data_IF_382404326517
#
_entry.id   IF_382404326517
#
_cell.length_a   1.000
_cell.length_b   1.000
_cell.length_c   1.000
_cell.angle_alpha   90.00
_cell.angle_beta   90.00
_cell.angle_gamma   90.00
#
_symmetry.space_group_name_H-M   'P 1'
#
loop_
_entity.id
_entity.type
_entity.pdbx_description
1 polymer ?
#
# COMPACT_ATOMS: atom_id res chain seq x y z
N UNK A 1 7.25 10.16 -17.36
CA UNK A 1 7.41 8.81 -16.89
C UNK A 1 6.24 7.99 -17.52
N UNK A 2 6.52 7.02 -17.65
CA UNK A 2 5.42 5.87 -17.68
C UNK A 2 4.84 5.61 -16.26
N UNK A 3 3.56 5.26 -16.40
CA UNK A 3 2.74 4.74 -15.30
C UNK A 3 4.00 3.68 -14.55
N UNK A 4 3.77 2.31 -15.63
CA UNK A 4 4.90 1.86 -14.28
C UNK A 4 6.53 1.55 -13.64
N UNK A 5 6.76 2.84 -14.43
CA UNK A 5 8.27 3.38 -13.25
C UNK A 5 7.77 4.02 -12.23
N UNK A 6 6.81 5.20 -12.17
CA UNK A 6 6.42 5.68 -11.31
C UNK A 6 6.14 4.93 -9.90
N UNK A 7 5.01 3.35 -10.32
CA UNK A 7 4.85 2.76 -9.31
C UNK A 7 5.98 1.84 -8.87
N UNK A 8 7.26 1.65 -9.99
CA UNK A 8 7.86 1.25 -9.56
C UNK A 8 8.99 1.73 -8.27
N UNK A 9 9.05 2.88 -8.46
CA UNK A 9 9.92 4.08 -7.87
C UNK A 9 8.67 4.38 -6.41
N UNK A 10 7.54 4.36 -6.32
CA UNK A 10 7.11 4.40 -5.24
C UNK A 10 7.09 3.27 -4.24
N UNK A 11 7.04 2.04 -4.94
CA UNK A 11 7.07 0.79 -4.26
C UNK A 11 8.74 0.68 -3.63
N UNK A 12 9.52 1.32 -4.11
CA UNK A 12 10.74 1.46 -3.56
C UNK A 12 10.72 2.31 -2.50
N UNK A 13 10.71 3.15 -2.94
CA UNK A 13 10.28 4.24 -1.45
C UNK A 13 9.93 3.95 -0.26
N UNK A 14 8.60 3.14 -0.46
CA UNK A 14 8.00 2.60 0.70
C UNK A 14 8.67 1.56 1.09
N UNK A 15 8.93 0.76 0.24
CA UNK A 15 10.03 -0.40 0.85
C UNK A 15 11.15 0.33 1.53
N UNK A 16 11.93 1.37 1.00
CA UNK A 16 13.20 2.20 1.76
C UNK A 16 12.89 2.64 3.52
N UNK A 17 11.67 3.11 3.33
CA UNK A 17 10.77 3.80 4.59
C UNK A 17 10.86 2.83 5.62
N UNK A 18 10.11 1.63 4.91
CA UNK A 18 9.65 0.79 5.87
C UNK A 18 11.28 -0.04 6.56
N UNK A 19 11.82 -0.06 5.74
CA UNK A 19 13.10 -1.22 6.18
C UNK A 19 14.03 0.07 7.13
N UNK A 20 14.30 1.47 7.14
CA UNK A 20 14.94 1.84 7.39
C UNK A 20 14.21 3.18 8.69
N UNK A 21 13.28 2.59 9.09
CA UNK A 21 12.79 3.51 10.08
C UNK A 21 12.51 2.17 11.63
N UNK A 22 12.50 2.85 12.93
CA UNK A 22 12.34 2.32 13.94
C UNK A 22 10.65 1.80 14.24
N UNK A 23 10.10 2.76 13.69
CA UNK A 23 8.62 3.02 13.50
C UNK A 23 8.05 2.61 12.30
N UNK A 24 8.84 1.13 11.81
CA UNK A 24 8.06 1.35 10.66
C UNK A 24 6.34 0.40 10.74
N UNK A 25 6.16 0.45 11.83
CA UNK A 25 4.63 0.19 11.67
C UNK A 25 3.14 0.85 11.54
N UNK A 26 4.07 1.66 12.17
CA UNK A 26 3.11 3.57 11.89
C UNK A 26 3.65 3.76 10.95
N UNK A 27 4.51 4.03 10.26
CA UNK A 27 4.56 4.39 8.65
C UNK A 27 4.02 3.94 7.88
N UNK A 28 3.55 2.60 7.96
CA UNK A 28 2.94 1.38 7.02
C UNK A 28 1.69 2.13 7.12
N UNK A 29 1.39 2.41 8.41
CA UNK A 29 -0.38 2.27 8.77
C UNK A 29 -0.45 3.97 8.31
N UNK A 30 -0.02 5.23 8.24
CA UNK A 30 -0.07 6.34 7.85
C UNK A 30 0.11 6.24 6.09
N UNK A 31 1.05 5.32 5.58
CA UNK A 31 0.40 5.28 4.38
C UNK A 31 -0.59 4.61 3.66
N UNK A 32 -1.01 3.81 4.04
CA UNK A 32 -2.02 2.87 4.07
C UNK A 32 -3.10 3.74 3.90
N UNK A 33 -3.37 4.48 4.97
CA UNK A 33 -4.37 5.28 5.18
C UNK A 33 -4.23 6.18 4.22
N UNK A 34 -3.55 6.73 3.98
CA UNK A 34 -3.47 8.16 2.86
C UNK A 34 -3.97 6.88 1.75
N UNK A 35 -3.41 5.93 1.29
CA UNK A 35 -3.48 5.31 0.03
C UNK A 35 -5.03 5.15 0.00
N UNK A 36 -6.06 4.67 0.55
CA UNK A 36 -7.41 4.07 1.13
C UNK A 36 -8.12 5.39 0.92
N UNK A 37 -7.43 6.72 1.54
CA UNK A 37 -8.04 7.70 1.28
C UNK A 37 -8.32 8.39 -0.25
N UNK A 38 -7.57 8.29 -0.97
CA UNK A 38 -7.49 8.93 -2.26
C UNK A 38 -8.11 7.55 -3.62
N UNK A 39 -8.46 6.64 -2.75
CA UNK A 39 -9.75 5.61 -3.26
C UNK A 39 -10.70 5.69 -3.71
N UNK A 40 -11.44 5.12 -5.13
CA UNK A 40 -12.73 4.96 -5.13
C UNK A 40 -13.18 3.90 -4.73
N UNK A 41 -14.70 3.89 -4.92
CA UNK A 41 -15.22 2.44 -4.02
C UNK A 41 -14.68 0.93 -4.98
N UNK A 42 -14.30 1.16 -6.24
CA UNK A 42 -13.80 -0.01 -6.46
C UNK A 42 -12.93 -0.38 -6.56
N UNK A 43 -11.75 0.60 -6.58
CA UNK A 43 -10.23 0.32 -6.46
C UNK A 43 -10.67 -0.34 -4.77
N UNK A 44 -11.43 -0.02 -3.45
CA UNK A 44 -11.09 -0.47 -2.56
C UNK A 44 -12.00 -1.62 -2.59
N UNK A 45 -12.98 -2.10 -3.94
CA UNK A 45 -13.18 -3.36 -3.16
C UNK A 45 -11.77 -4.12 -3.96
N UNK A 46 -11.78 -4.22 -5.21
CA UNK A 46 -10.38 -4.76 -6.13
C UNK A 46 -9.66 -5.19 -4.45
N UNK A 47 -8.82 -4.14 -3.39
CA UNK A 47 -7.85 -4.44 -2.85
C UNK A 47 -8.98 -5.04 -1.70
N UNK A 48 -10.21 -5.18 -1.62
CA UNK A 48 -10.16 -6.29 -0.46
C UNK A 48 -10.13 -7.21 -0.76
N UNK A 49 -11.22 -7.49 -2.14
CA UNK A 49 -11.00 -8.75 -2.68
C UNK A 49 -9.81 -9.67 -2.38
N UNK A 50 -8.48 -8.63 -2.58
CA UNK A 50 -7.19 -9.20 -2.98
C UNK A 50 -6.78 -9.81 -1.43
N UNK A 51 -7.26 -9.24 -0.64
CA UNK A 51 -6.96 -8.98 0.66
C UNK A 51 -7.61 -10.41 1.56
N UNK A 52 -8.67 -10.68 1.01
CA UNK A 52 -9.25 -11.71 1.53
C UNK A 52 -9.05 -12.84 0.86
N UNK A 53 -8.57 -13.03 -0.52
CA UNK A 53 -8.44 -14.40 -1.06
C UNK A 53 -6.81 -14.73 -0.75
N UNK A 54 -5.54 -13.72 -0.51
CA UNK A 54 -4.40 -14.09 0.14
C UNK A 54 -4.41 -14.20 1.33
N UNK A 55 -5.20 -13.71 2.16
CA UNK A 55 -4.96 -13.78 3.70
C UNK A 55 -6.24 -14.15 4.42
N UNK A 56 -7.02 -15.46 3.74
CA UNK A 56 -8.02 -15.44 4.57
C UNK A 56 -8.28 -15.49 6.29
N UNK A 57 -9.07 -14.87 6.82
CA UNK A 57 -9.06 -14.96 8.29
C UNK A 57 -9.73 -16.55 8.68
N UNK A 58 -8.91 -17.00 9.59
CA UNK A 58 -9.10 -17.96 10.52
C UNK A 58 -8.32 -19.08 9.96
#
# INVERSE_FOLDING_TARGET
MRYKDQATTIFSEIASIIESSDNAENNIYDIVDFMISIMNKDQLNQVEDMLTNQYPEG
#
